data_IF_833258355378
#
_entry.id   IF_833258355378
#
_cell.length_a   1.000
_cell.length_b   1.000
_cell.length_c   1.000
_cell.angle_alpha   90.00
_cell.angle_beta   90.00
_cell.angle_gamma   90.00
#
_symmetry.space_group_name_H-M   'P 1'
#
loop_
_entity.id
_entity.type
_entity.pdbx_description
1 polymer ?
#
# COMPACT_ATOMS: atom_id res chain seq x y z
N UNK A 1 10.11 14.76 3.60
CA UNK A 1 10.16 14.31 2.27
C UNK A 1 9.40 13.72 1.37
N UNK A 2 8.86 12.48 2.01
CA UNK A 2 8.02 11.12 1.46
C UNK A 2 6.40 11.43 0.97
N UNK A 3 6.07 12.94 1.98
CA UNK A 3 4.64 13.62 1.44
C UNK A 3 4.76 14.12 0.37
N UNK A 4 5.78 14.81 0.11
CA UNK A 4 6.26 16.06 -1.12
C UNK A 4 6.23 14.93 -2.11
N UNK A 5 7.22 14.07 -2.35
CA UNK A 5 7.34 12.46 -3.27
C UNK A 5 5.77 11.73 -3.78
N UNK A 6 5.42 11.78 -2.93
CA UNK A 6 3.63 11.20 -3.04
C UNK A 6 2.69 12.60 -3.66
N UNK A 7 3.17 13.16 -3.52
CA UNK A 7 1.98 14.53 -4.36
C UNK A 7 2.60 14.94 -5.67
N UNK A 8 3.65 15.02 -5.93
CA UNK A 8 3.99 14.84 -7.12
C UNK A 8 3.70 13.35 -8.15
N UNK A 9 3.88 11.87 -7.63
CA UNK A 9 3.46 11.05 -8.09
C UNK A 9 1.94 11.22 -8.83
N UNK A 10 0.98 11.56 -7.81
CA UNK A 10 -0.04 11.43 -7.78
C UNK A 10 -0.79 13.19 -8.55
N UNK A 11 0.16 13.83 -8.81
CA UNK A 11 0.06 15.15 -10.16
C UNK A 11 0.23 14.32 -11.56
N UNK A 12 1.77 13.18 -11.35
CA UNK A 12 2.19 13.04 -12.68
C UNK A 12 0.73 11.80 -13.61
N UNK A 13 0.77 10.70 -12.75
CA UNK A 13 -0.28 10.11 -12.74
C UNK A 13 -2.04 10.86 -13.14
N UNK A 14 -2.27 11.92 -12.99
CA UNK A 14 -3.06 12.75 -12.76
C UNK A 14 -3.17 12.82 -14.22
N UNK A 15 -1.98 13.63 -15.13
CA UNK A 15 -1.03 13.97 -16.23
C UNK A 15 -1.31 12.73 -16.91
N UNK A 16 -1.11 11.67 -17.05
CA UNK A 16 -1.18 10.66 -18.21
C UNK A 16 -1.74 9.58 -17.13
N UNK A 17 -3.10 8.97 -17.09
CA UNK A 17 -3.75 7.97 -16.22
C UNK A 17 -2.95 6.57 -17.09
N UNK A 18 -2.74 6.55 -18.11
CA UNK A 18 -2.29 5.16 -18.85
C UNK A 18 -0.93 4.92 -17.86
N UNK A 19 0.10 5.35 -17.47
CA UNK A 19 1.54 5.74 -17.09
C UNK A 19 1.34 5.21 -15.81
N UNK A 20 1.40 3.77 -15.74
CA UNK A 20 1.50 3.13 -14.19
C UNK A 20 2.65 3.21 -13.50
N UNK A 21 3.83 3.60 -13.95
CA UNK A 21 5.23 4.46 -12.98
C UNK A 21 5.02 4.76 -11.84
N UNK A 22 4.13 6.12 -11.89
CA UNK A 22 4.01 6.68 -10.83
C UNK A 22 2.96 5.97 -9.44
N UNK A 23 2.17 5.05 -9.93
CA UNK A 23 2.04 4.41 -8.85
C UNK A 23 2.58 3.32 -8.64
N UNK A 24 3.66 2.70 -8.93
CA UNK A 24 4.49 1.49 -8.51
C UNK A 24 5.23 2.45 -7.96
N UNK A 25 5.75 4.14 -8.03
CA UNK A 25 6.50 4.11 -7.26
C UNK A 25 5.62 4.74 -5.98
N UNK A 26 4.55 4.72 -5.81
CA UNK A 26 3.89 4.99 -4.78
C UNK A 26 3.55 3.53 -3.61
N UNK A 27 3.54 2.85 -4.40
CA UNK A 27 3.53 1.50 -3.84
C UNK A 27 4.86 1.27 -3.31
N UNK A 28 5.96 1.42 -3.66
CA UNK A 28 7.47 1.18 -3.15
C UNK A 28 7.53 1.93 -2.42
N UNK A 29 7.28 3.16 -2.13
CA UNK A 29 7.17 4.63 -0.88
C UNK A 29 6.50 4.10 0.33
N UNK A 30 5.31 3.31 0.18
CA UNK A 30 4.45 2.82 1.34
C UNK A 30 5.10 1.28 1.51
N UNK A 31 6.11 0.66 0.90
CA UNK A 31 6.33 -0.61 1.60
C UNK A 31 7.73 0.06 2.21
N UNK A 32 8.44 0.51 1.62
CA UNK A 32 9.60 1.07 2.83
C UNK A 32 9.58 1.85 3.51
N UNK A 33 8.55 2.54 3.75
CA UNK A 33 8.10 3.36 5.33
C UNK A 33 7.41 2.22 6.28
N UNK A 34 6.99 1.26 5.52
CA UNK A 34 6.60 -0.25 6.26
C UNK A 34 7.59 -0.55 7.06
N UNK A 35 8.87 -1.22 6.08
CA UNK A 35 9.92 -1.64 6.56
C UNK A 35 10.96 -1.09 7.36
N UNK A 36 10.83 0.41 7.54
CA UNK A 36 11.81 1.32 8.10
C UNK A 36 11.43 1.58 9.62
N UNK A 37 9.88 1.02 9.79
CA UNK A 37 8.86 1.55 11.10
C UNK A 37 9.32 0.47 12.25
N UNK A 38 8.94 -0.84 11.07
CA UNK A 38 8.73 -1.83 11.94
C UNK A 38 8.05 -3.32 11.42
N UNK A 39 7.29 -4.19 12.27
CA UNK A 39 6.87 -5.36 11.62
C UNK A 39 4.96 -5.54 12.84
N UNK A 40 5.05 -4.62 13.41
CA UNK A 40 3.59 -4.81 14.27
C UNK A 40 2.65 -4.75 13.63
N UNK A 41 1.26 -4.92 13.70
CA UNK A 41 -0.23 -4.87 13.11
C UNK A 41 -0.30 -3.18 12.12
N UNK A 42 -0.18 -2.58 12.75
CA UNK A 42 0.17 -0.86 12.19
C UNK A 42 0.73 -1.12 10.73
N UNK A 43 1.93 -1.46 10.99
CA UNK A 43 3.09 -1.62 9.93
C UNK A 43 2.59 -2.52 8.40
N UNK A 44 1.90 -3.90 8.87
CA UNK A 44 1.49 -4.90 8.31
C UNK A 44 0.23 -4.15 7.65
N UNK A 45 -0.26 -3.12 8.63
CA UNK A 45 -1.81 -2.01 7.26
C UNK A 45 -0.64 -1.61 6.21
N UNK A 46 0.28 -1.39 6.65
CA UNK A 46 0.92 -0.64 5.23
C UNK A 46 1.25 -1.11 4.29
N UNK A 47 1.68 -2.26 4.63
CA UNK A 47 2.23 -3.19 3.41
C UNK A 47 0.96 -3.68 2.84
N UNK A 48 -0.13 -3.77 3.50
CA UNK A 48 -1.18 -3.99 2.47
C UNK A 48 -1.74 -2.83 1.95
N UNK A 49 -1.80 -1.63 1.97
CA UNK A 49 -2.05 -0.71 1.70
C UNK A 49 -0.31 -0.20 0.31
N UNK A 50 0.30 -1.21 0.25
CA UNK A 50 1.17 -0.90 -1.13
C UNK A 50 0.97 -2.34 -1.65
N UNK A 51 0.80 -3.40 -1.60
CA UNK A 51 0.32 -4.56 -1.60
C UNK A 51 -1.09 -4.22 -2.77
N UNK A 52 -2.08 -3.09 -2.11
CA UNK A 52 -3.02 -3.17 -3.05
C UNK A 52 -2.95 -2.37 -4.32
N UNK A 53 -1.96 -1.09 -3.83
CA UNK A 53 -1.35 0.09 -4.75
C UNK A 53 -0.62 -0.88 -5.85
N UNK A 54 0.05 -1.86 -5.69
CA UNK A 54 0.59 -2.64 -6.60
C UNK A 54 -0.12 -3.70 -7.29
N UNK A 55 -1.43 -3.82 -6.63
CA UNK A 55 -2.50 -4.62 -7.69
C UNK A 55 -3.41 -4.03 -8.48
N UNK A 56 -3.38 -2.54 -8.22
CA UNK A 56 -4.11 -1.44 -8.75
C UNK A 56 -2.82 -1.14 -10.43
N UNK A 57 -1.50 -1.21 -9.99
CA UNK A 57 -0.49 -1.00 -11.30
C UNK A 57 -0.83 -2.13 -12.31
N UNK A 58 -0.12 -3.53 -11.80
CA UNK A 58 -0.73 -5.04 -11.97
C UNK A 58 -1.96 -5.12 -13.07
N UNK A 59 -3.05 -4.57 -12.65
CA UNK A 59 -4.69 -4.59 -13.25
C UNK A 59 -4.42 -3.38 -14.51
N UNK A 60 -3.34 -2.19 -14.29
CA UNK A 60 -3.53 -1.35 -15.69
C UNK A 60 -2.82 -1.86 -16.53
N UNK A 61 -1.82 -3.35 -17.15
CA UNK A 61 -1.11 -4.09 -17.94
C UNK A 61 -0.12 -2.79 -18.49
N UNK A 62 0.53 -2.07 -17.81
CA UNK A 62 1.53 -1.10 -18.36
C UNK A 62 3.25 -1.86 -17.98
N UNK A 63 3.87 -0.79 -18.41
CA UNK A 63 5.47 -1.70 -18.54
C UNK A 63 5.90 -1.87 -16.89
N UNK A 64 5.06 -1.53 -16.01
CA UNK A 64 5.66 -2.23 -14.37
C UNK A 64 4.61 -3.39 -14.09
N UNK A 65 3.72 -3.92 -14.83
CA UNK A 65 2.43 -4.64 -14.63
C UNK A 65 3.02 -5.78 -13.99
N UNK A 66 4.11 -6.47 -14.45
CA UNK A 66 4.78 -7.89 -14.42
C UNK A 66 5.12 -7.42 -12.84
N UNK A 67 6.09 -6.64 -12.58
CA UNK A 67 6.97 -6.46 -11.28
C UNK A 67 6.06 -6.20 -10.33
N UNK A 68 5.26 -5.10 -10.72
CA UNK A 68 4.20 -5.00 -9.75
C UNK A 68 3.37 -6.14 -8.88
N UNK A 69 2.80 -7.15 -10.07
CA UNK A 69 2.43 -8.50 -9.57
C UNK A 69 3.45 -9.45 -9.15
N UNK A 70 5.00 -9.04 -9.16
CA UNK A 70 6.15 -9.81 -8.41
C UNK A 70 6.15 -9.67 -6.70
N UNK A 71 5.95 -7.93 -6.34
CA UNK A 71 5.91 -7.42 -5.51
C UNK A 71 4.66 -8.16 -4.60
N UNK A 72 3.65 -8.05 -5.72
CA UNK A 72 2.26 -8.51 -4.56
C UNK A 72 2.63 -10.28 -3.99
N UNK A 73 2.91 -10.87 -4.93
CA UNK A 73 3.89 -11.90 -4.35
C UNK A 73 4.48 -11.91 -3.02
N UNK A 74 5.50 -11.18 -3.44
CA UNK A 74 6.64 -10.88 -2.28
C UNK A 74 5.87 -10.64 -1.01
N UNK A 75 5.24 -9.65 -0.98
CA UNK A 75 4.51 -9.29 0.21
C UNK A 75 3.52 -10.05 0.76
N UNK A 76 3.45 -11.49 0.62
CA UNK A 76 2.03 -11.77 0.68
C UNK A 76 2.26 -12.57 2.32
N UNK A 77 3.33 -12.28 3.04
CA UNK A 77 3.20 -12.64 4.35
C UNK A 77 3.81 -11.74 5.22
N UNK A 78 3.89 -10.44 4.54
CA UNK A 78 4.05 -8.87 5.24
C UNK A 78 2.62 -8.66 5.56
N UNK A 79 1.43 -8.59 4.90
CA UNK A 79 0.16 -8.21 5.02
C UNK A 79 -0.38 -8.38 6.43
N UNK A 80 -1.52 -8.15 7.32
CA UNK A 80 -2.25 -9.05 8.19
C UNK A 80 -2.68 -9.73 7.86
N UNK A 81 -3.19 -11.42 8.59
CA UNK A 81 -3.96 -12.26 8.25
C UNK A 81 -5.30 -12.07 8.53
N UNK A 82 -5.84 -12.91 8.13
CA UNK A 82 -7.15 -12.84 9.08
C UNK A 82 -7.96 -13.45 10.30
N UNK A 83 -6.58 -14.39 11.17
CA UNK A 83 -6.37 -14.37 12.42
C UNK A 83 -6.40 -12.59 13.44
N UNK A 84 -4.80 -11.96 12.52
CA UNK A 84 -4.96 -10.66 13.07
C UNK A 84 -5.77 -9.89 13.76
N UNK A 85 -7.17 -9.79 12.63
CA UNK A 85 -7.89 -8.91 12.18
C UNK A 85 -9.24 -9.38 13.00
N UNK A 86 -9.19 -11.04 13.08
CA UNK A 86 -10.17 -11.36 14.21
C UNK A 86 -9.89 -11.26 15.60
N UNK A 87 -8.72 -11.22 16.05
CA UNK A 87 -8.20 -10.74 17.78
C UNK A 87 -8.44 -9.22 17.76
N UNK A 88 -8.59 -8.49 17.03
CA UNK A 88 -8.82 -7.14 16.84
C UNK A 88 -9.90 -6.90 16.48
N UNK A 89 -11.01 -7.53 16.72
CA UNK A 89 -12.43 -7.68 16.57
C UNK A 89 -13.05 -6.83 15.39
N UNK A 90 -12.06 -6.74 14.29
CA UNK A 90 -12.16 -6.21 13.15
C UNK A 90 -13.02 -6.95 12.12
N UNK A 91 -14.03 -6.42 11.52
CA UNK A 91 -15.11 -7.34 10.22
C UNK A 91 -14.53 -6.97 8.98
N UNK A 92 -15.16 -7.93 7.78
CA UNK A 92 -15.12 -7.52 6.66
C UNK A 92 -15.77 -6.44 6.24
N UNK A 93 -14.87 -5.68 5.73
CA UNK A 93 -15.32 -4.53 4.90
C UNK A 93 -15.12 -2.96 6.14
N UNK A 94 -14.52 -3.44 7.25
CA UNK A 94 -14.07 -2.28 8.18
C UNK A 94 -13.14 -1.45 7.52
N UNK A 95 -12.82 -0.14 8.04
CA UNK A 95 -12.30 0.76 7.15
C UNK A 95 -11.12 0.81 8.49
N UNK A 96 -9.71 0.67 8.15
CA UNK A 96 -8.71 0.78 9.13
C UNK A 96 -7.85 2.15 8.10
N UNK A 97 -8.29 3.24 9.13
CA UNK A 97 -7.21 4.71 8.76
C UNK A 97 -5.57 4.13 8.90
N UNK A 98 -4.63 4.71 7.86
CA UNK A 98 -3.46 4.24 8.41
C UNK A 98 -2.58 5.83 8.84
N UNK A 99 -2.54 4.98 9.88
CA UNK A 99 -2.26 6.60 10.98
C UNK A 99 -1.04 6.18 11.80
N UNK A 100 -0.30 6.99 12.66
CA UNK A 100 0.75 6.85 13.76
C UNK A 100 2.31 7.58 13.07
N UNK A 101 3.44 7.48 13.73
CA UNK A 101 3.82 8.27 13.90
C UNK A 101 5.16 8.05 12.75
N UNK A 102 5.17 7.16 11.86
CA UNK A 102 5.56 6.76 10.82
C UNK A 102 5.06 6.99 9.85
N UNK A 103 3.31 7.09 10.02
CA UNK A 103 2.53 7.00 8.65
C UNK A 103 1.55 8.43 8.88
N UNK A 104 1.41 9.34 9.75
CA UNK A 104 0.53 10.03 9.67
C UNK A 104 0.58 10.89 8.49
N UNK A 105 1.74 10.82 7.59
CA UNK A 105 1.88 11.82 6.24
C UNK A 105 0.85 11.02 4.95
N UNK A 106 0.73 9.87 5.45
CA UNK A 106 -0.31 8.79 4.25
C UNK A 106 -1.67 9.43 4.03
N UNK A 107 -2.19 9.39 5.40
CA UNK A 107 -3.83 10.07 4.75
C UNK A 107 -4.34 9.21 4.09
N UNK A 108 -4.78 8.00 3.68
CA UNK A 108 -4.90 7.06 3.24
C UNK A 108 -5.34 5.52 4.47
N UNK A 109 -6.29 5.16 3.57
CA UNK A 109 -6.94 4.12 4.87
C UNK A 109 -6.70 2.16 3.81
N UNK A 110 -7.08 1.62 4.48
CA UNK A 110 -7.45 0.05 3.97
C UNK A 110 -8.70 -0.39 4.29
N UNK A 111 -9.28 -1.62 3.30
CA UNK A 111 -10.49 -1.85 3.84
C UNK A 111 -9.99 -3.60 4.20
N UNK A 112 -10.98 -4.00 5.50
CA UNK A 112 -10.71 -5.18 5.67
C UNK A 112 -11.30 -6.41 4.49
N UNK A 113 -10.43 -7.47 4.42
CA UNK A 113 -10.85 -8.03 3.51
C UNK A 113 -10.68 -9.73 4.53
N UNK A 114 -11.59 -10.48 4.52
CA UNK A 114 -11.50 -11.71 5.32
C UNK A 114 -11.64 -13.04 4.71
#
# INVERSE_FOLDING_TARGET
QLSVARSYLQKAAKVSPGWDYPLYIEAGLYEQAARDCGFEFEDKCVYQLAVDTYRQVSRMGGEHASQAADRVNALSNSVPTKEDFFFRKLKDGDVIKIEGKCYDWIGKSITVSL
#
